data_IF_921862094205
#
_entry.id   IF_921862094205
#
_cell.length_a   1.000
_cell.length_b   1.000
_cell.length_c   1.000
_cell.angle_alpha   90.00
_cell.angle_beta   90.00
_cell.angle_gamma   90.00
#
_symmetry.space_group_name_H-M   'P 1'
#
loop_
_entity.id
_entity.type
_entity.pdbx_description
1 polymer ?
#
# COMPACT_ATOMS: atom_id res chain seq x y z
N UNK A 1 48.87 -4.51 10.76
CA UNK A 1 47.72 -4.63 9.60
C UNK A 1 47.88 -4.11 8.31
N UNK A 2 47.47 -4.85 7.26
CA UNK A 2 48.26 -4.57 5.65
C UNK A 2 47.07 -3.86 5.49
N UNK A 3 47.43 -2.16 5.03
CA UNK A 3 46.30 -1.53 4.12
C UNK A 3 45.60 -2.52 3.14
N UNK A 4 44.61 -3.10 3.47
CA UNK A 4 43.78 -3.65 2.35
C UNK A 4 43.36 -3.12 1.11
N UNK A 5 44.11 -2.76 0.37
CA UNK A 5 43.23 -1.99 -1.02
C UNK A 5 42.52 -1.66 -1.11
N UNK A 6 41.74 -0.44 -1.18
CA UNK A 6 40.15 -0.47 -1.45
C UNK A 6 39.62 -0.80 -2.59
N UNK A 7 38.89 -1.89 -2.47
CA UNK A 7 38.22 -2.47 -4.18
C UNK A 7 36.97 -2.86 -3.97
N UNK A 8 35.98 -1.43 -4.63
CA UNK A 8 34.83 -1.68 -4.50
C UNK A 8 34.32 -2.24 -5.90
N UNK A 9 35.17 -2.85 -6.98
CA UNK A 9 34.34 -3.29 -8.29
C UNK A 9 33.52 -4.55 -7.49
N UNK A 10 33.72 -5.40 -6.98
CA UNK A 10 33.08 -6.28 -6.56
C UNK A 10 32.23 -6.34 -6.15
N UNK A 11 31.51 -4.87 -5.62
CA UNK A 11 30.21 -4.18 -5.37
C UNK A 11 30.11 -3.93 -6.68
N UNK A 12 30.51 -3.40 -7.16
CA UNK A 12 29.60 -2.50 -8.39
C UNK A 12 29.28 -3.34 -8.91
N UNK A 13 30.04 -4.97 -9.85
CA UNK A 13 30.03 -5.96 -10.23
C UNK A 13 28.40 -6.65 -9.90
N UNK A 14 28.37 -6.65 -8.26
CA UNK A 14 26.70 -7.47 -7.72
C UNK A 14 26.16 -6.76 -8.06
N UNK A 15 25.99 -5.23 -7.92
CA UNK A 15 24.63 -4.23 -8.08
C UNK A 15 24.15 -4.57 -9.50
N UNK A 16 25.63 -4.31 -10.28
CA UNK A 16 24.86 -4.54 -12.21
C UNK A 16 24.64 -5.71 -12.42
N UNK A 17 24.90 -6.74 -11.69
CA UNK A 17 24.34 -8.30 -11.52
C UNK A 17 22.80 -8.12 -11.13
N UNK A 18 22.40 -6.91 -10.50
CA UNK A 18 20.83 -7.16 -10.17
C UNK A 18 20.42 -7.82 -9.01
N UNK A 19 21.80 -7.43 -7.92
CA UNK A 19 21.89 -8.23 -6.83
C UNK A 19 21.44 -9.96 -6.45
N UNK A 20 22.39 -11.26 -6.84
CA UNK A 20 22.21 -12.59 -7.36
C UNK A 20 21.02 -13.23 -5.92
N UNK A 21 20.72 -14.43 -6.34
CA UNK A 21 19.85 -14.93 -5.66
C UNK A 21 20.33 -15.25 -3.98
N UNK A 22 18.82 -14.85 -3.49
CA UNK A 22 18.85 -14.55 -1.89
C UNK A 22 18.42 -13.32 -1.43
N UNK A 23 18.62 -12.33 -2.28
CA UNK A 23 17.94 -10.54 -1.78
C UNK A 23 16.77 -10.56 -2.28
N UNK A 24 15.94 -11.08 -1.96
CA UNK A 24 14.60 -10.66 -2.27
C UNK A 24 13.48 -9.43 -2.18
N UNK A 25 14.30 -9.18 -0.85
CA UNK A 25 13.50 -7.45 -0.45
C UNK A 25 14.61 -6.74 -0.78
N UNK A 26 13.99 -5.03 -1.12
CA UNK A 26 14.73 -4.24 -0.77
C UNK A 26 15.94 -4.12 0.89
N UNK A 27 15.49 -4.49 1.08
CA UNK A 27 16.05 -4.35 3.06
C UNK A 27 16.88 -5.78 2.95
N UNK A 28 17.05 -6.91 2.16
CA UNK A 28 18.09 -7.90 1.94
C UNK A 28 19.58 -7.32 1.13
N UNK A 29 18.71 -6.68 0.23
CA UNK A 29 19.79 -6.07 -0.65
C UNK A 29 20.62 -4.51 0.05
N UNK A 30 20.11 -4.20 0.35
CA UNK A 30 20.70 -2.87 1.33
C UNK A 30 21.39 -3.46 2.35
N UNK A 31 21.34 -4.67 3.14
CA UNK A 31 21.81 -5.40 4.03
C UNK A 31 23.61 -5.75 3.59
N UNK A 32 23.22 -6.80 2.24
CA UNK A 32 24.04 -7.01 1.85
C UNK A 32 25.08 -6.23 0.82
N UNK A 33 24.69 -4.61 0.62
CA UNK A 33 25.64 -3.83 0.11
C UNK A 33 26.19 -3.16 1.08
N UNK A 34 25.83 -3.35 2.46
CA UNK A 34 26.28 -2.58 3.73
C UNK A 34 27.70 -3.48 3.90
N UNK A 35 27.40 -4.75 3.99
CA UNK A 35 28.39 -6.08 4.54
C UNK A 35 29.70 -6.00 3.16
N UNK A 36 29.05 -5.87 2.31
CA UNK A 36 30.14 -5.73 0.83
C UNK A 36 31.14 -4.65 0.89
N UNK A 37 30.22 -3.33 1.07
CA UNK A 37 31.18 -2.11 1.18
C UNK A 37 32.16 -2.56 2.27
N UNK A 38 31.56 -2.16 3.55
CA UNK A 38 32.47 -2.95 4.49
C UNK A 38 33.74 -3.68 4.35
N UNK A 39 33.38 -5.02 3.97
CA UNK A 39 34.28 -5.89 3.06
C UNK A 39 35.59 -5.82 2.41
N UNK A 40 34.81 -4.47 1.11
CA UNK A 40 35.90 -3.33 0.37
C UNK A 40 36.58 -2.59 1.12
N UNK A 41 36.70 -2.60 2.59
CA UNK A 41 37.67 -1.55 3.41
C UNK A 41 36.99 -0.17 3.28
N UNK A 42 35.42 0.34 3.33
CA UNK A 42 34.74 1.51 3.65
C UNK A 42 34.40 1.40 5.48
N UNK A 43 35.04 2.12 5.95
CA UNK A 43 34.32 2.21 7.56
C UNK A 43 33.45 2.60 7.52
N UNK A 44 32.31 2.00 7.49
CA UNK A 44 30.88 2.72 7.35
C UNK A 44 30.30 2.49 8.93
N UNK A 45 29.84 3.36 9.17
CA UNK A 45 28.66 3.60 10.73
C UNK A 45 27.20 3.34 9.93
N UNK A 46 26.86 4.34 9.04
CA UNK A 46 25.42 4.64 9.15
C UNK A 46 25.32 4.02 7.52
N UNK A 47 24.37 3.92 7.03
CA UNK A 47 24.41 3.77 5.72
C UNK A 47 22.99 3.85 5.28
N UNK A 48 22.36 5.26 4.84
CA UNK A 48 20.89 5.61 4.39
C UNK A 48 20.44 5.61 2.68
N UNK A 49 19.19 4.96 2.28
CA UNK A 49 19.10 5.19 1.08
C UNK A 49 17.13 5.87 1.13
N UNK A 50 17.11 6.62 0.13
CA UNK A 50 16.38 7.66 0.98
C UNK A 50 15.31 7.45 -0.87
N UNK A 51 13.80 7.18 -1.26
CA UNK A 51 13.48 7.08 -2.28
C UNK A 51 12.35 7.58 -1.75
N UNK A 52 11.26 7.85 -3.05
CA UNK A 52 10.11 8.47 -3.70
C UNK A 52 9.39 7.22 -3.61
N UNK A 53 8.39 7.17 -3.30
CA UNK A 53 7.44 6.13 -3.93
C UNK A 53 5.81 6.66 -4.31
N UNK A 54 5.39 5.77 -5.14
CA UNK A 54 4.33 6.71 -5.67
C UNK A 54 2.69 5.07 -4.89
N UNK A 55 2.16 5.88 -3.83
CA UNK A 55 1.45 4.71 -3.10
C UNK A 55 0.79 6.06 -2.58
N UNK A 56 -0.53 5.50 -2.19
CA UNK A 56 -1.59 6.38 -1.76
C UNK A 56 -1.55 7.45 -0.83
N UNK A 57 -0.50 6.69 0.92
CA UNK A 57 -0.85 6.92 2.01
C UNK A 57 0.71 7.20 1.98
N UNK A 58 1.94 6.55 1.35
CA UNK A 58 3.09 6.63 1.59
C UNK A 58 3.87 7.42 0.27
N UNK A 59 4.37 8.75 0.92
CA UNK A 59 5.10 9.93 0.18
C UNK A 59 6.85 8.89 -0.26
N UNK A 60 7.34 8.37 0.38
CA UNK A 60 8.43 7.62 0.58
C UNK A 60 9.10 6.86 1.41
N UNK A 61 10.11 6.19 1.32
CA UNK A 61 10.70 5.60 2.29
C UNK A 61 12.14 5.35 2.06
N UNK A 62 12.89 5.44 3.71
CA UNK A 62 14.09 5.49 4.19
C UNK A 62 14.80 4.21 4.41
N UNK A 63 15.42 3.53 4.26
CA UNK A 63 15.94 2.62 4.28
C UNK A 63 17.52 2.60 5.19
N UNK A 64 18.07 2.24 6.47
CA UNK A 64 18.75 3.08 6.97
C UNK A 64 19.48 1.62 8.03
N UNK A 65 20.55 1.56 7.67
CA UNK A 65 21.57 0.46 8.68
C UNK A 65 22.58 1.30 9.08
N UNK A 66 22.76 0.46 10.02
CA UNK A 66 23.59 0.86 11.30
C UNK A 66 24.63 -0.10 11.54
N UNK A 67 25.81 0.08 11.78
CA UNK A 67 27.02 -1.47 12.15
C UNK A 67 26.91 -1.72 13.29
N UNK A 68 26.24 -0.68 14.11
CA UNK A 68 26.23 -1.17 15.74
C UNK A 68 25.39 -2.26 15.91
N UNK A 69 24.07 -2.46 15.25
CA UNK A 69 23.09 -3.61 15.30
C UNK A 69 22.83 -4.60 14.26
N UNK A 70 23.70 -4.25 13.52
CA UNK A 70 23.71 -4.80 11.63
C UNK A 70 22.26 -5.08 11.47
N UNK A 71 21.29 -3.83 11.33
CA UNK A 71 19.87 -4.18 11.18
C UNK A 71 19.81 -3.19 9.86
N UNK A 72 19.10 -3.54 9.19
CA UNK A 72 18.26 -2.26 8.72
C UNK A 72 16.34 -1.81 9.24
N UNK A 73 16.89 -0.33 9.36
CA UNK A 73 15.50 0.20 9.65
C UNK A 73 14.67 0.64 8.91
N UNK A 74 13.36 0.70 8.81
CA UNK A 74 12.71 0.61 7.30
C UNK A 74 11.43 1.80 7.79
N UNK A 75 11.81 2.91 7.47
CA UNK A 75 11.20 4.13 7.56
C UNK A 75 10.21 4.44 6.42
N UNK A 76 8.83 4.87 6.55
CA UNK A 76 7.57 5.55 6.00
C UNK A 76 7.74 6.93 5.88
N UNK A 77 7.48 7.29 5.06
CA UNK A 77 7.08 8.64 5.11
C UNK A 77 6.02 9.65 4.21
N UNK A 78 5.15 9.85 5.29
CA UNK A 78 3.43 9.89 4.41
C UNK A 78 3.69 11.32 4.14
N UNK A 79 2.51 11.93 3.11
CA UNK A 79 2.55 13.35 2.74
C UNK A 79 2.95 14.17 3.16
N UNK A 80 2.09 14.69 4.65
CA UNK A 80 2.52 15.92 5.27
C UNK A 80 4.01 15.63 5.57
N UNK A 81 4.68 14.93 5.79
CA UNK A 81 6.37 14.73 6.18
C UNK A 81 6.67 15.93 5.49
N UNK A 82 6.50 15.96 4.53
CA UNK A 82 7.40 16.65 3.14
C UNK A 82 7.38 18.57 3.41
N UNK A 83 6.22 18.86 4.41
CA UNK A 83 6.16 19.93 4.81
C UNK A 83 6.87 19.99 6.32
N UNK A 84 7.59 19.15 6.73
CA UNK A 84 8.07 19.00 8.41
C UNK A 84 9.15 20.06 8.36
N UNK A 85 9.42 20.20 9.44
CA UNK A 85 10.95 20.83 9.76
C UNK A 85 12.48 19.85 9.67
N UNK A 86 11.78 18.88 9.79
CA UNK A 86 12.88 17.55 9.95
C UNK A 86 13.26 17.26 8.39
N UNK A 87 11.96 17.03 7.71
CA UNK A 87 12.24 17.17 6.04
C UNK A 87 13.27 18.49 5.77
N UNK A 88 12.35 19.41 5.78
CA UNK A 88 12.51 20.65 5.12
C UNK A 88 14.15 21.67 5.15
N UNK A 89 14.74 21.07 6.51
CA UNK A 89 16.19 21.23 6.98
C UNK A 89 16.50 20.05 7.08
N UNK A 90 16.42 18.88 6.07
CA UNK A 90 17.45 17.73 6.06
C UNK A 90 18.29 17.79 4.81
N UNK A 91 19.43 17.47 5.29
CA UNK A 91 20.82 17.23 4.06
C UNK A 91 20.11 16.25 2.84
N UNK A 92 18.40 15.74 3.15
CA UNK A 92 18.07 14.66 1.65
C UNK A 92 17.51 15.56 0.74
N UNK A 93 17.07 16.81 1.20
CA UNK A 93 16.31 17.85 0.68
C UNK A 93 16.90 18.55 -0.19
N UNK A 94 18.05 18.97 0.49
CA UNK A 94 19.23 19.65 0.08
C UNK A 94 20.03 19.01 -1.00
N UNK A 95 20.03 17.56 -1.02
CA UNK A 95 20.65 16.69 -2.23
C UNK A 95 19.52 16.66 -3.27
N UNK A 96 18.55 16.40 -2.85
CA UNK A 96 17.36 16.26 -3.94
C UNK A 96 17.30 17.73 -4.74
N UNK A 97 17.10 18.94 -4.34
CA UNK A 97 17.16 20.10 -4.77
C UNK A 97 17.99 20.61 -5.65
N UNK A 98 19.08 20.37 -5.11
CA UNK A 98 20.28 21.07 -6.00
C UNK A 98 20.91 20.22 -6.64
N UNK A 99 20.76 18.73 -6.38
CA UNK A 99 21.33 17.45 -7.73
C UNK A 99 22.78 17.15 -7.10
N UNK A 100 23.09 17.67 -6.05
CA UNK A 100 24.72 17.45 -5.59
C UNK A 100 24.87 17.06 -4.62
N UNK A 101 26.20 16.49 -4.03
CA UNK A 101 26.31 16.15 -3.39
C UNK A 101 26.98 16.94 -2.04
N UNK A 102 26.88 16.66 -0.67
CA UNK A 102 26.75 17.19 0.35
C UNK A 102 28.00 16.71 1.19
N UNK A 103 28.63 16.91 1.59
CA UNK A 103 29.79 16.48 3.01
C UNK A 103 29.63 17.02 3.60
N UNK A 104 29.90 16.71 5.07
CA UNK A 104 30.48 17.36 5.79
C UNK A 104 31.39 16.75 6.77
N UNK A 105 32.30 17.04 7.16
CA UNK A 105 33.38 16.83 8.07
C UNK A 105 33.52 17.38 9.58
N UNK A 106 32.21 16.31 10.57
CA UNK A 106 31.81 16.61 11.60
C UNK A 106 33.01 17.07 12.61
N UNK A 107 34.24 16.08 12.34
CA UNK A 107 35.37 16.05 13.28
C UNK A 107 35.85 17.35 13.31
N UNK A 108 36.04 18.06 12.49
CA UNK A 108 36.23 19.58 12.25
C UNK A 108 35.80 20.68 13.37
N UNK A 109 35.72 21.21 14.37
CA UNK A 109 35.06 21.76 14.99
C UNK A 109 34.78 22.85 14.17
N UNK A 110 34.72 23.26 13.21
CA UNK A 110 34.59 24.53 12.05
C UNK A 110 33.64 24.02 11.07
N UNK A 111 33.34 23.09 10.98
CA UNK A 111 32.20 22.39 10.21
C UNK A 111 30.81 22.68 10.69
N UNK A 112 30.53 23.49 9.40
CA UNK A 112 28.85 23.81 9.52
C UNK A 112 28.12 23.17 9.71
N UNK A 113 27.40 23.11 11.37
CA UNK A 113 25.93 22.35 11.68
C UNK A 113 24.83 22.62 10.90
N UNK A 114 24.61 23.22 9.31
CA UNK A 114 23.59 23.60 8.62
C UNK A 114 22.14 22.77 8.67
N UNK A 115 22.59 21.44 9.46
CA UNK A 115 21.53 20.53 9.17
C UNK A 115 21.31 19.95 10.77
N UNK A 116 19.77 20.49 11.11
CA UNK A 116 19.92 19.87 12.38
C UNK A 116 20.61 18.65 12.80
N UNK A 117 20.42 17.22 12.20
CA UNK A 117 20.70 16.05 12.60
C UNK A 117 21.81 15.92 12.52
N UNK A 118 22.80 16.62 11.80
CA UNK A 118 24.00 16.74 12.13
C UNK A 118 24.91 17.07 13.25
N UNK A 119 24.16 17.60 14.18
CA UNK A 119 24.51 17.69 15.37
C UNK A 119 24.30 17.06 16.38
N UNK A 120 23.54 15.81 16.21
CA UNK A 120 22.75 14.82 16.84
C UNK A 120 23.81 13.19 16.79
N UNK A 121 24.55 13.01 14.51
CA UNK A 121 25.47 12.77 14.38
C UNK A 121 27.09 12.81 15.09
N UNK A 122 27.17 14.23 15.20
CA UNK A 122 27.98 14.80 16.33
C UNK A 122 28.66 14.28 17.36
N UNK A 123 27.66 14.03 17.77
CA UNK A 123 27.22 13.59 19.83
C UNK A 123 27.07 12.17 19.35
N UNK A 124 26.83 11.40 18.41
CA UNK A 124 27.15 10.20 18.39
C UNK A 124 28.17 9.29 17.95
N UNK A 125 29.33 10.67 17.73
CA UNK A 125 30.56 10.26 17.31
C UNK A 125 31.13 10.11 15.79
N UNK A 126 29.77 10.23 14.98
CA UNK A 126 30.04 10.42 13.73
C UNK A 126 31.08 11.19 13.46
N UNK A 127 32.74 11.12 12.47
CA UNK A 127 33.42 12.02 12.10
C UNK A 127 32.94 12.36 10.58
N UNK A 128 32.44 11.92 9.83
CA UNK A 128 32.38 12.46 7.98
C UNK A 128 31.17 11.64 7.90
N UNK A 129 30.02 12.78 7.07
CA UNK A 129 29.43 12.68 6.33
C UNK A 129 29.04 12.96 5.28
N UNK A 130 28.73 11.90 4.56
CA UNK A 130 28.01 12.20 2.59
C UNK A 130 27.10 11.89 2.49
N UNK A 131 26.01 12.67 1.72
CA UNK A 131 25.18 12.80 1.10
C UNK A 131 25.41 12.68 -0.17
N UNK A 132 24.82 11.29 -0.78
CA UNK A 132 25.05 11.28 -2.82
C UNK A 132 24.03 11.28 -3.37
N UNK A 133 23.59 11.85 -4.25
CA UNK A 133 22.67 12.17 -5.37
C UNK A 133 22.64 10.41 -6.25
N UNK A 134 20.98 9.91 -5.61
CA UNK A 134 20.98 9.03 -6.83
C UNK A 134 20.63 9.20 -8.30
N UNK A 135 20.15 9.73 -8.97
CA UNK A 135 19.96 10.20 -10.28
C UNK A 135 19.29 8.93 -11.08
N UNK A 136 17.86 8.95 -11.20
CA UNK A 136 17.31 8.57 -12.04
C UNK A 136 16.86 8.62 -13.46
N UNK A 137 16.33 7.56 -14.36
CA UNK A 137 16.15 7.75 -16.21
C UNK A 137 14.62 9.15 -15.91
N UNK A 138 13.88 8.80 -15.58
CA UNK A 138 13.11 10.17 -15.50
C UNK A 138 13.61 10.85 -14.77
N UNK A 139 14.26 10.99 -14.81
CA UNK A 139 14.98 12.70 -13.88
C UNK A 139 14.70 12.46 -12.43
N UNK A 140 13.75 12.40 -11.87
CA UNK A 140 13.86 11.98 -10.33
C UNK A 140 15.44 12.12 -9.57
N UNK A 141 15.60 12.56 -8.63
CA UNK A 141 16.64 12.26 -7.54
C UNK A 141 16.53 12.06 -6.35
N UNK A 142 16.92 10.58 -5.81
CA UNK A 142 16.96 10.36 -4.48
C UNK A 142 18.10 10.32 -3.94
N UNK A 143 18.60 9.57 -2.62
CA UNK A 143 19.63 10.02 -1.93
C UNK A 143 20.07 9.03 -1.30
N UNK A 144 21.21 8.76 -1.48
CA UNK A 144 22.19 7.38 -1.08
C UNK A 144 23.14 8.34 0.51
N UNK A 145 23.23 7.68 1.89
CA UNK A 145 24.21 8.82 2.34
C UNK A 145 24.96 7.84 3.44
N UNK A 146 25.74 7.90 3.64
CA UNK A 146 27.15 7.29 4.19
C UNK A 146 27.86 8.17 5.62
N UNK A 147 27.97 7.61 6.34
CA UNK A 147 28.33 7.99 7.53
C UNK A 147 29.46 7.39 8.01
N UNK A 148 30.85 7.62 8.78
CA UNK A 148 31.81 7.19 9.87
C UNK A 148 32.26 7.80 10.79
N UNK A 149 32.82 7.00 12.01
CA UNK A 149 33.14 7.25 13.02
C UNK A 149 34.43 6.74 12.93
N UNK A 150 35.41 6.69 12.12
CA UNK A 150 36.72 6.52 11.77
C UNK A 150 37.38 8.06 11.47
N UNK A 151 38.27 7.77 12.83
CA UNK A 151 39.13 8.79 13.43
C UNK A 151 39.78 9.79 11.87
N UNK A 152 39.68 10.98 11.30
CA UNK A 152 39.74 11.63 10.25
C UNK A 152 39.19 11.58 8.95
N UNK A 153 37.79 10.79 9.27
CA UNK A 153 36.70 11.05 8.25
C UNK A 153 37.12 10.00 6.90
N UNK A 154 36.33 9.32 6.01
CA UNK A 154 36.72 9.20 5.28
C UNK A 154 38.13 9.74 4.35
N UNK A 155 38.55 9.15 3.63
CA UNK A 155 39.89 9.32 2.63
C UNK A 155 39.17 9.82 1.05
N UNK A 156 39.80 10.59 0.78
CA UNK A 156 39.38 11.38 -0.96
C UNK A 156 39.34 10.04 -1.82
N UNK A 157 40.29 8.57 -1.73
CA UNK A 157 39.89 7.54 -2.04
C UNK A 157 38.54 6.72 -1.91
N UNK A 158 38.11 6.87 -0.40
CA UNK A 158 37.10 6.26 0.12
C UNK A 158 35.55 7.17 -0.49
N UNK A 159 35.61 8.31 -0.63
CA UNK A 159 34.78 9.18 -1.16
C UNK A 159 34.55 9.00 -2.45
N UNK A 160 35.41 9.19 -3.31
CA UNK A 160 36.04 8.39 -4.83
C UNK A 160 34.98 7.23 -4.79
N UNK A 161 35.21 5.85 -4.21
CA UNK A 161 34.76 4.79 -4.75
C UNK A 161 33.36 4.73 -4.11
N UNK A 162 32.91 5.31 -2.92
CA UNK A 162 31.03 5.79 -2.71
C UNK A 162 30.72 6.80 -3.99
N UNK A 163 31.43 7.22 -4.45
CA UNK A 163 30.32 8.15 -5.59
C UNK A 163 30.38 6.78 -6.96
N UNK A 164 31.67 5.95 -7.20
CA UNK A 164 31.72 5.03 -8.38
C UNK A 164 30.19 3.92 -7.76
N UNK A 165 30.23 3.64 -6.80
CA UNK A 165 29.12 2.46 -6.06
C UNK A 165 27.65 2.97 -5.94
N UNK A 166 27.37 4.68 -6.14
CA UNK A 166 26.01 5.43 -6.20
C UNK A 166 25.13 5.08 -7.25
N UNK A 167 26.75 5.18 -8.90
CA UNK A 167 25.46 5.02 -9.90
C UNK A 167 25.07 3.81 -10.39
N UNK A 168 25.64 2.42 -10.13
CA UNK A 168 24.93 1.09 -9.88
C UNK A 168 24.11 1.14 -9.04
N UNK A 169 24.08 1.76 -7.99
CA UNK A 169 23.03 1.32 -6.60
C UNK A 169 22.11 2.41 -6.98
N UNK A 170 21.87 3.42 -7.94
CA UNK A 170 21.25 3.94 -8.57
C UNK A 170 20.21 3.32 -9.60
N UNK A 171 21.06 2.77 -10.82
CA UNK A 171 19.72 1.64 -11.61
C UNK A 171 18.96 0.40 -10.58
N UNK A 172 19.80 -0.30 -9.62
CA UNK A 172 19.27 -1.38 -9.35
C UNK A 172 18.11 -0.63 -8.05
N UNK A 173 18.20 0.51 -7.38
CA UNK A 173 17.11 1.51 -7.05
C UNK A 173 16.00 1.66 -7.64
N UNK A 174 16.33 2.34 -8.73
CA UNK A 174 15.45 2.13 -10.07
C UNK A 174 14.53 0.99 -10.20
N UNK A 175 14.67 0.43 -10.36
CA UNK A 175 14.14 -1.04 -11.03
C UNK A 175 13.30 -1.55 -9.55
N UNK A 176 13.78 -1.67 -8.82
CA UNK A 176 13.01 -2.13 -7.53
C UNK A 176 11.96 -1.18 -7.07
N UNK A 177 12.35 -0.05 -7.13
CA UNK A 177 11.37 1.33 -7.22
C UNK A 177 9.95 1.00 -8.01
N UNK A 178 10.37 0.83 -9.28
CA UNK A 178 9.82 0.64 -10.16
C UNK A 178 8.86 -0.39 -10.45
N UNK A 179 9.10 -1.64 -9.71
CA UNK A 179 8.50 -2.95 -9.30
C UNK A 179 7.27 -2.44 -8.53
N UNK A 180 7.72 -1.86 -7.45
CA UNK A 180 7.21 -1.78 -6.36
C UNK A 180 6.21 -0.36 -6.81
N UNK A 181 6.44 0.71 -7.44
CA UNK A 181 5.51 1.66 -7.92
C UNK A 181 4.21 0.79 -8.63
N UNK A 182 4.75 -0.50 -9.94
CA UNK A 182 3.86 -1.09 -10.28
C UNK A 182 2.60 -1.84 -9.76
N UNK A 183 3.37 -2.45 -8.56
CA UNK A 183 2.45 -3.34 -7.49
C UNK A 183 1.89 -2.39 -6.97
N UNK A 184 2.26 -1.05 -6.16
CA UNK A 184 1.32 -0.46 -5.38
C UNK A 184 0.21 0.03 -6.19
N UNK A 185 0.39 0.48 -6.96
CA UNK A 185 -0.74 1.20 -8.37
C UNK A 185 -1.77 0.12 -8.56
N UNK A 186 -1.05 -1.30 -9.11
CA UNK A 186 -2.24 -2.45 -8.95
C UNK A 186 -3.01 -2.43 -7.84
N UNK A 187 -2.62 -2.78 -6.92
CA UNK A 187 -3.07 -2.88 -5.57
C UNK A 187 -4.23 -1.63 -5.32
N UNK A 188 -3.28 -0.24 -5.40
CA UNK A 188 -4.38 0.75 -5.18
C UNK A 188 -5.86 0.56 -5.92
N UNK A 189 -5.44 0.11 -7.08
CA UNK A 189 -6.85 0.89 -7.91
C UNK A 189 -7.67 -0.73 -8.48
N UNK A 190 -7.14 -1.62 -8.12
CA UNK A 190 -7.68 -3.06 -8.31
C UNK A 190 -8.07 -3.85 -7.38
N UNK A 191 -7.74 -3.83 -5.94
CA UNK A 191 -7.28 -4.46 -5.01
C UNK A 191 -5.80 -5.36 -5.27
N UNK A 192 -6.02 -6.16 -3.86
CA UNK A 192 -4.70 -6.71 -3.90
C UNK A 192 -4.55 -7.96 -4.98
N UNK A 193 -5.32 -8.85 -4.83
CA UNK A 193 -5.78 -10.62 -5.20
C UNK A 193 -5.54 -10.10 -6.58
N UNK A 194 -6.52 -9.20 -6.83
CA UNK A 194 -6.20 -8.95 -8.50
C UNK A 194 -5.38 -7.95 -9.36
N UNK A 195 -4.72 -6.97 -8.70
CA UNK A 195 -3.32 -6.90 -8.79
C UNK A 195 -2.25 -7.85 -9.33
N UNK A 196 -2.23 -8.57 -7.62
CA UNK A 196 -0.98 -9.69 -7.95
C UNK A 196 -1.37 -10.73 -9.00
N UNK A 197 -2.76 -11.16 -9.66
CA UNK A 197 -3.15 -11.56 -10.99
C UNK A 197 -2.62 -11.36 -12.29
N UNK A 198 -2.69 -9.80 -11.98
CA UNK A 198 -2.31 -8.67 -13.47
C UNK A 198 -0.89 -8.56 -13.43
N UNK A 199 -0.34 -8.85 -12.11
CA UNK A 199 1.44 -8.69 -11.92
C UNK A 199 2.17 -10.19 -13.03
N UNK A 200 1.22 -11.31 -12.48
CA UNK A 200 1.71 -12.89 -13.17
C UNK A 200 0.81 -12.96 -14.57
N UNK A 201 0.67 -12.15 -15.05
CA UNK A 201 0.30 -11.81 -16.15
C UNK A 201 -1.03 -12.34 -16.55
N UNK A 202 -1.80 -12.42 -16.29
CA UNK A 202 -3.51 -12.91 -16.53
C UNK A 202 -4.25 -11.48 -16.93
N UNK A 203 -3.55 -11.02 -17.95
CA UNK A 203 -3.96 -9.84 -18.64
C UNK A 203 -5.18 -9.70 -19.69
N UNK A 204 -5.64 -10.98 -20.23
CA UNK A 204 -6.37 -10.99 -21.14
C UNK A 204 -7.82 -10.84 -21.17
N UNK A 205 -8.67 -10.18 -22.23
CA UNK A 205 -10.19 -10.38 -22.12
C UNK A 205 -10.45 -11.36 -22.34
N UNK A 206 -11.01 -11.97 -21.45
CA UNK A 206 -11.83 -13.51 -21.06
C UNK A 206 -11.04 -13.97 -20.09
N UNK A 207 -9.86 -13.91 -19.65
CA UNK A 207 -9.72 -14.59 -18.55
C UNK A 207 -9.74 -14.90 -17.31
N UNK A 208 -10.20 -15.42 -16.88
CA UNK A 208 -10.54 -15.79 -15.71
C UNK A 208 -10.99 -17.34 -15.10
N UNK A 209 -11.48 -17.30 -13.66
CA UNK A 209 -11.67 -18.64 -12.99
C UNK A 209 -13.09 -18.43 -12.60
N UNK A 210 -13.83 -19.97 -12.22
CA UNK A 210 -14.88 -20.02 -11.69
C UNK A 210 -14.33 -20.54 -10.13
N UNK A 211 -14.74 -18.94 -9.15
CA UNK A 211 -15.06 -19.42 -7.97
C UNK A 211 -16.68 -19.30 -7.13
N UNK A 212 -16.34 -19.95 -5.72
CA UNK A 212 -17.90 -19.83 -5.40
C UNK A 212 -17.16 -18.68 -3.92
N UNK A 213 -17.88 -17.60 -4.18
CA UNK A 213 -17.85 -16.70 -3.01
C UNK A 213 -19.55 -15.88 -2.56
N UNK A 214 -18.32 -15.32 -1.41
CA UNK A 214 -19.93 -14.61 -0.35
C UNK A 214 -19.46 -13.18 -1.08
N UNK A 215 -20.53 -12.96 -1.90
CA UNK A 215 -20.64 -11.48 -2.89
C UNK A 215 -21.41 -10.89 -1.80
N UNK A 216 -20.59 -9.32 -1.62
CA UNK A 216 -21.12 -8.40 -1.19
C UNK A 216 -21.47 -6.97 -2.08
N UNK A 217 -22.45 -6.89 -1.71
CA UNK A 217 -23.23 -4.74 -2.28
C UNK A 217 -23.74 -4.23 -1.40
N UNK A 218 -23.09 -2.92 -1.30
CA UNK A 218 -23.35 -2.05 -0.48
C UNK A 218 -23.57 -0.80 -1.09
N UNK A 219 -24.48 0.08 -0.65
CA UNK A 219 -24.70 1.75 -1.33
C UNK A 219 -25.34 2.38 0.11
N UNK A 220 -24.91 3.72 -0.38
CA UNK A 220 -25.32 4.42 -0.01
C UNK A 220 -26.52 5.21 0.34
N UNK A 221 -27.56 5.34 0.99
CA UNK A 221 -29.03 5.75 0.99
C UNK A 221 -28.53 7.65 0.92
N UNK A 222 -29.79 7.73 -0.65
CA UNK A 222 -30.37 9.46 -0.21
C UNK A 222 -28.81 10.10 -0.83
N UNK A 223 -27.70 9.36 -1.67
CA UNK A 223 -26.86 9.68 -1.78
C UNK A 223 -27.05 11.32 -2.85
N UNK A 224 -27.93 10.90 -4.26
CA UNK A 224 -28.20 12.21 -5.03
C UNK A 224 -28.83 13.51 -4.07
N UNK A 225 -29.69 13.27 -2.91
CA UNK A 225 -30.46 14.48 -2.45
C UNK A 225 -28.47 15.14 -1.41
N UNK A 226 -27.84 14.10 -0.98
CA UNK A 226 -26.95 14.58 -0.15
C UNK A 226 -25.52 15.17 -1.43
N UNK A 227 -25.53 14.79 -2.51
CA UNK A 227 -25.00 15.51 -3.27
C UNK A 227 -25.84 16.76 -3.27
N UNK A 228 -26.24 16.81 -3.83
CA UNK A 228 -27.26 18.31 -4.33
C UNK A 228 -27.24 19.18 -3.21
N UNK A 229 -27.16 19.21 -2.11
CA UNK A 229 -26.94 19.46 -0.38
C UNK A 229 -25.60 19.96 -0.09
N UNK A 230 -24.65 19.80 -0.38
CA UNK A 230 -23.16 20.07 -0.19
C UNK A 230 -22.29 20.44 -1.28
N UNK A 231 -21.04 21.17 -0.98
CA UNK A 231 -19.89 21.42 -2.19
C UNK A 231 -19.65 19.83 -2.45
N UNK A 232 -19.22 19.74 -3.74
CA UNK A 232 -18.37 18.46 -4.60
C UNK A 232 -17.25 18.08 -3.47
N UNK A 233 -16.18 18.76 -2.79
CA UNK A 233 -15.31 18.47 -1.97
C UNK A 233 -15.87 17.62 -0.80
N UNK A 234 -16.72 18.60 -0.39
CA UNK A 234 -17.96 17.73 0.99
C UNK A 234 -18.17 16.90 0.77
N UNK A 235 -18.98 16.12 -0.42
CA UNK A 235 -19.69 15.42 -0.76
C UNK A 235 -18.16 14.09 -0.76
N UNK A 236 -17.32 14.45 -2.18
CA UNK A 236 -15.95 13.39 -1.67
C UNK A 236 -15.97 13.26 -0.34
N UNK A 237 -15.37 13.69 0.68
CA UNK A 237 -15.29 13.58 2.03
C UNK A 237 -16.08 12.47 2.41
N UNK A 238 -17.67 12.97 2.07
CA UNK A 238 -18.60 12.00 2.86
C UNK A 238 -18.46 10.77 2.16
N UNK A 239 -17.79 10.53 0.79
CA UNK A 239 -18.54 9.53 0.16
C UNK A 239 -17.01 7.98 0.71
N UNK A 240 -15.52 9.38 1.09
CA UNK A 240 -14.66 8.78 1.30
C UNK A 240 -14.67 7.90 2.98
N UNK A 241 -15.20 8.46 4.01
CA UNK A 241 -16.04 8.47 4.92
C UNK A 241 -16.76 7.16 5.09
N UNK A 242 -17.53 6.99 4.38
CA UNK A 242 -18.66 5.62 4.26
C UNK A 242 -18.21 4.51 3.74
N UNK A 243 -17.22 4.88 2.58
CA UNK A 243 -16.57 3.87 2.43
C UNK A 243 -15.50 3.57 3.18
N UNK A 244 -15.17 3.98 3.86
CA UNK A 244 -13.87 3.20 4.82
C UNK A 244 -14.54 3.08 6.14
N UNK A 245 -15.87 3.29 6.78
CA UNK A 245 -16.86 2.60 7.80
C UNK A 245 -17.20 1.40 6.76
N UNK A 246 -17.29 1.55 5.99
CA UNK A 246 -18.17 -0.27 5.21
C UNK A 246 -17.30 -1.16 4.79
N UNK A 247 -16.06 -0.64 4.21
CA UNK A 247 -15.44 -1.01 3.15
C UNK A 247 -14.05 -1.97 3.79
N UNK A 248 -13.70 -1.28 5.11
CA UNK A 248 -12.52 -1.21 6.04
C UNK A 248 -12.79 -2.39 6.54
N UNK A 249 -13.54 -2.77 7.04
CA UNK A 249 -14.30 -4.06 7.65
C UNK A 249 -13.95 -5.42 6.83
N UNK A 250 -14.39 -5.04 5.43
CA UNK A 250 -14.40 -6.32 4.28
C UNK A 250 -12.58 -6.33 4.51
N UNK A 251 -11.93 -5.17 4.12
CA UNK A 251 -10.75 -5.72 4.09
C UNK A 251 -10.17 -6.17 5.31
N UNK A 252 -9.99 -5.48 6.43
CA UNK A 252 -9.32 -6.41 7.42
C UNK A 252 -10.29 -7.95 7.55
N UNK A 253 -11.40 -8.23 7.43
CA UNK A 253 -11.83 -9.61 7.38
C UNK A 253 -11.46 -10.38 6.18
N UNK A 254 -10.70 -9.94 5.09
CA UNK A 254 -9.77 -11.09 4.15
C UNK A 254 -10.94 -10.68 3.01
N UNK A 255 -11.68 -10.04 2.59
CA UNK A 255 -12.61 -9.90 1.71
C UNK A 255 -11.80 -9.01 0.72
N UNK A 256 -12.32 -8.76 -0.78
CA UNK A 256 -11.82 -7.97 -1.59
C UNK A 256 -12.73 -6.92 -2.34
N UNK A 257 -12.54 -5.91 -2.42
CA UNK A 257 -13.01 -4.54 -2.76
C UNK A 257 -12.97 -4.78 -4.53
N UNK A 258 -13.88 -5.25 -5.33
CA UNK A 258 -13.50 -5.47 -6.54
C UNK A 258 -13.75 -3.94 -6.95
N UNK A 259 -14.36 -3.37 -7.07
CA UNK A 259 -15.61 -1.43 -7.70
C UNK A 259 -15.95 -1.08 -6.71
N UNK A 260 -15.42 0.04 -7.47
CA UNK A 260 -16.98 1.00 -6.71
C UNK A 260 -17.80 1.81 -7.74
N UNK A 261 -18.81 1.57 -7.76
CA UNK A 261 -20.20 2.16 -8.73
C UNK A 261 -20.69 3.51 -8.29
N UNK A 262 -20.37 4.43 -8.39
CA UNK A 262 -20.34 5.56 -8.41
C UNK A 262 -21.05 5.37 -6.10
N UNK A 263 -21.77 5.40 -5.63
CA UNK A 263 -22.07 5.76 -3.92
C UNK A 263 -21.99 4.36 -3.45
N UNK A 264 -22.58 3.06 -4.30
CA UNK A 264 -22.13 1.93 -4.13
C UNK A 264 -20.69 0.73 -4.35
N UNK A 265 -20.85 -0.18 -3.76
CA UNK A 265 -19.58 -1.11 -3.31
C UNK A 265 -20.15 -2.39 -4.02
N UNK A 266 -19.47 -3.32 -4.89
CA UNK A 266 -19.11 -4.74 -4.98
C UNK A 266 -17.77 -5.00 -4.10
N UNK A 267 -18.16 -6.08 -3.62
CA UNK A 267 -16.67 -6.78 -2.82
C UNK A 267 -17.04 -8.65 -2.49
N UNK A 268 -16.08 -9.08 -2.67
CA UNK A 268 -16.46 -10.72 -2.06
C UNK A 268 -15.84 -11.19 -1.25
N UNK A 269 -15.70 -12.23 -0.55
CA UNK A 269 -15.14 -12.96 0.53
C UNK A 269 -14.58 -14.73 -0.84
N UNK A 270 -14.28 -15.05 -0.82
CA UNK A 270 -13.96 -16.00 -1.99
C UNK A 270 -14.03 -17.40 -1.00
N UNK A 271 -14.49 -18.12 -1.44
CA UNK A 271 -14.47 -19.88 -0.26
C UNK A 271 -13.41 -20.21 -0.84
N UNK A 272 -12.52 -20.96 0.38
CA UNK A 272 -11.07 -21.65 -0.09
C UNK A 272 -11.58 -22.78 0.59
N UNK A 273 -12.66 -23.36 0.06
CA UNK A 273 -13.36 -24.89 0.64
C UNK A 273 -14.02 -24.86 2.27
N UNK A 274 -14.75 -23.81 2.65
CA UNK A 274 -15.03 -23.45 4.20
C UNK A 274 -16.40 -22.71 3.96
N UNK A 275 -17.15 -22.18 3.40
CA UNK A 275 -18.54 -21.64 3.24
C UNK A 275 -18.85 -21.26 4.54
N UNK A 276 -19.06 -22.20 5.36
CA UNK A 276 -18.93 -21.34 6.92
C UNK A 276 -18.52 -20.36 7.59
N UNK A 277 -16.77 -20.38 7.14
CA UNK A 277 -15.81 -19.40 7.45
C UNK A 277 -16.05 -18.46 6.75
N UNK A 278 -16.64 -18.33 4.87
CA UNK A 278 -16.64 -17.30 4.44
C UNK A 278 -17.68 -16.32 4.83
N UNK A 279 -18.84 -17.25 4.87
CA UNK A 279 -20.01 -16.36 5.38
C UNK A 279 -19.87 -15.88 6.81
N UNK A 280 -19.40 -16.16 7.87
CA UNK A 280 -19.01 -15.71 9.52
C UNK A 280 -18.41 -14.21 8.95
N UNK A 281 -16.71 -14.20 7.64
CA UNK A 281 -16.33 -13.21 7.90
C UNK A 281 -16.96 -12.19 7.25
N UNK A 282 -17.41 -12.56 6.26
CA UNK A 282 -18.29 -11.58 5.36
C UNK A 282 -19.60 -10.51 6.32
N UNK A 283 -20.31 -11.59 7.31
CA UNK A 283 -21.16 -11.10 8.09
C UNK A 283 -20.50 -10.33 9.40
N UNK A 284 -19.38 -10.88 9.71
CA UNK A 284 -18.60 -10.18 10.65
C UNK A 284 -18.23 -8.40 10.47
N UNK A 285 -17.81 -8.75 9.13
CA UNK A 285 -17.40 -7.47 8.59
C UNK A 285 -18.43 -6.14 8.14
N UNK A 286 -19.60 -7.17 7.81
CA UNK A 286 -21.24 -5.97 7.72
C UNK A 286 -21.57 -5.95 9.52
N UNK A 287 -21.26 -6.58 10.17
CA UNK A 287 -21.66 -5.93 11.87
C UNK A 287 -20.90 -4.75 12.34
N UNK A 288 -19.30 -5.20 12.04
CA UNK A 288 -18.35 -3.83 11.86
C UNK A 288 -18.63 -2.75 11.15
N UNK A 289 -18.78 -2.89 10.30
CA UNK A 289 -19.80 -1.53 8.91
C UNK A 289 -20.74 -1.14 9.37
N UNK A 290 -21.55 -1.78 10.29
CA UNK A 290 -22.78 -0.74 10.76
C UNK A 290 -22.36 -0.29 12.14
N UNK A 291 -21.39 -1.05 13.14
CA UNK A 291 -21.04 -0.33 14.56
C UNK A 291 -19.82 1.15 14.08
N UNK A 292 -19.49 0.90 13.10
CA UNK A 292 -18.17 2.07 12.09
C UNK A 292 -19.55 3.08 11.78
N UNK A 293 -20.19 2.76 11.37
CA UNK A 293 -21.35 3.88 10.81
C UNK A 293 -22.19 4.43 11.98
N UNK A 294 -22.43 3.75 12.81
CA UNK A 294 -23.59 4.28 14.15
C UNK A 294 -22.62 5.36 14.83
N UNK A 295 -21.01 5.02 15.45
CA UNK A 295 -20.09 5.81 15.83
C UNK A 295 -19.54 7.23 15.08
N UNK A 296 -19.99 6.93 13.61
CA UNK A 296 -19.63 8.23 12.47
C UNK A 296 -20.67 9.07 12.53
N UNK A 297 -22.21 8.38 12.56
CA UNK A 297 -23.53 8.88 12.89
C UNK A 297 -23.58 10.06 13.72
N UNK A 298 -23.11 9.44 15.51
CA UNK A 298 -23.12 10.00 16.71
C UNK A 298 -22.92 11.15 16.49
N UNK A 299 -22.12 11.65 15.37
CA UNK A 299 -21.65 13.54 15.52
C UNK A 299 -22.50 14.43 14.21
N UNK A 300 -23.40 13.40 13.74
CA UNK A 300 -23.95 13.71 13.11
C UNK A 300 -25.78 14.47 12.93
N UNK A 301 -25.51 15.69 12.13
CA UNK A 301 -26.98 16.15 12.78
C UNK A 301 -28.24 15.65 11.49
N UNK A 302 -27.67 14.84 10.53
CA UNK A 302 -27.99 14.09 9.94
C UNK A 302 -27.48 12.76 9.41
N UNK A 303 -28.49 11.53 10.27
CA UNK A 303 -27.55 10.57 10.34
C UNK A 303 -27.20 10.05 8.65
N UNK A 304 -26.55 9.00 7.77
CA UNK A 304 -26.34 8.46 6.64
C UNK A 304 -27.20 7.11 7.04
N UNK A 305 -27.73 6.78 5.71
CA UNK A 305 -28.05 5.57 5.76
C UNK A 305 -27.48 4.90 4.58
N UNK A 306 -27.40 3.58 5.03
CA UNK A 306 -26.61 2.52 3.93
C UNK A 306 -27.65 1.20 3.97
N UNK A 307 -27.39 0.52 2.92
CA UNK A 307 -27.53 -1.46 3.07
C UNK A 307 -26.45 -2.14 2.46
N UNK A 308 -26.42 -2.97 3.09
CA UNK A 308 -25.55 -4.19 2.66
C UNK A 308 -26.61 -5.29 2.22
N UNK A 309 -26.23 -6.53 0.92
CA UNK A 309 -26.61 -7.36 0.30
C UNK A 309 -26.02 -8.69 0.37
N UNK A 310 -25.73 -9.21 1.06
CA UNK A 310 -24.83 -10.42 1.12
C UNK A 310 -25.45 -11.91 0.34
N UNK A 311 -24.97 -12.25 -0.65
CA UNK A 311 -25.38 -13.62 -1.53
C UNK A 311 -24.52 -14.67 -1.34
N UNK A 312 -24.46 -15.88 -1.22
CA UNK A 312 -23.32 -17.02 -1.93
C UNK A 312 -23.91 -17.34 -2.96
N UNK A 313 -22.82 -17.71 -4.56
CA UNK A 313 -22.61 -18.15 -5.33
C UNK A 313 -21.66 -18.41 -6.03
N UNK A 314 -21.80 -18.96 -7.33
CA UNK A 314 -20.62 -19.40 -8.12
C UNK A 314 -20.74 -17.94 -8.64
N UNK A 315 -19.53 -17.29 -9.43
CA UNK A 315 -18.93 -16.34 -10.60
C UNK A 315 -17.72 -16.51 -10.96
N UNK A 316 -17.72 -16.08 -12.49
CA UNK A 316 -16.57 -15.90 -13.13
C UNK A 316 -16.09 -14.44 -12.61
N UNK A 317 -14.60 -15.12 -12.06
CA UNK A 317 -13.60 -13.96 -11.17
C UNK A 317 -12.65 -13.95 -12.41
N UNK A 318 -12.44 -12.85 -13.40
CA UNK A 318 -11.84 -12.62 -14.55
C UNK A 318 -11.99 -10.80 -15.19
N UNK A 319 -10.93 -10.78 -16.70
CA UNK A 319 -10.90 -9.64 -17.30
C UNK A 319 -12.31 -9.80 -17.89
N UNK A 320 -12.91 -8.96 -18.07
CA UNK A 320 -14.33 -8.01 -18.88
C UNK A 320 -13.74 -6.72 -19.44
N UNK A 321 -14.04 -6.27 -20.50
CA UNK A 321 -14.04 -4.98 -21.34
C UNK A 321 -14.27 -4.97 -22.70
N UNK A 322 -13.10 -3.73 -22.88
CA UNK A 322 -12.76 -3.85 -24.61
C UNK A 322 -11.73 -3.87 -24.67
N UNK A 323 -10.84 -4.23 -26.10
CA UNK A 323 -9.90 -4.35 -26.54
C UNK A 323 -8.83 -3.23 -25.41
N UNK A 324 -9.20 -2.21 -25.19
CA UNK A 324 -8.28 -1.27 -24.78
C UNK A 324 -8.45 -0.79 -23.52
N UNK A 325 -9.80 -1.23 -22.78
CA UNK A 325 -10.06 -1.00 -21.51
C UNK A 325 -10.88 -2.22 -20.99
N UNK A 326 -9.86 -2.75 -19.75
CA UNK A 326 -10.60 -4.31 -19.09
C UNK A 326 -10.25 -3.68 -17.66
N UNK A 327 -11.46 -4.61 -17.17
CA UNK A 327 -11.48 -4.46 -15.81
C UNK A 327 -11.71 -5.70 -14.67
N UNK A 328 -11.22 -6.00 -13.92
CA UNK A 328 -10.91 -7.30 -13.37
C UNK A 328 -12.10 -7.25 -12.18
N UNK A 329 -13.14 -8.18 -12.31
CA UNK A 329 -14.28 -8.20 -11.54
C UNK A 329 -15.57 -9.69 -11.55
N UNK A 330 -16.05 -9.63 -10.90
CA UNK A 330 -17.02 -10.95 -10.36
C UNK A 330 -18.27 -11.19 -11.71
N UNK A 331 -18.00 -12.41 -12.41
CA UNK A 331 -19.62 -11.74 -13.52
C UNK A 331 -20.20 -13.25 -13.27
N UNK A 332 -21.84 -12.75 -13.32
CA UNK A 332 -22.24 -13.95 -12.95
C UNK A 332 -24.11 -13.31 -12.12
N UNK A 333 -25.10 -14.64 -12.13
CA UNK A 333 -26.22 -14.50 -11.96
C UNK A 333 -26.18 -14.23 -10.20
N UNK A 334 -25.27 -14.38 -9.45
CA UNK A 334 -24.95 -14.66 -7.73
C UNK A 334 -24.79 -12.86 -7.66
N UNK A 335 -23.86 -11.78 -8.38
CA UNK A 335 -23.44 -10.69 -8.25
C UNK A 335 -24.48 -10.09 -8.66
N UNK A 336 -25.77 -9.77 -9.53
CA UNK A 336 -26.82 -9.24 -9.90
C UNK A 336 -27.99 -9.79 -8.82
N UNK A 337 -27.41 -10.62 -8.18
CA UNK A 337 -28.71 -11.50 -6.94
C UNK A 337 -28.24 -10.34 -5.81
N UNK A 338 -27.24 -10.74 -5.44
CA UNK A 338 -26.42 -9.48 -4.28
C UNK A 338 -27.02 -8.39 -4.52
N UNK A 339 -26.84 -7.54 -5.82
CA UNK A 339 -27.17 -6.36 -5.45
C UNK A 339 -29.12 -5.57 -5.67
N UNK A 340 -29.30 -6.72 -5.87
CA UNK A 340 -30.68 -6.84 -5.75
C UNK A 340 -31.73 -7.22 -4.66
N UNK A 341 -30.82 -8.30 -3.61
CA UNK A 341 -30.83 -8.03 -1.72
C UNK A 341 -30.84 -6.71 -1.52
N UNK A 342 -29.67 -6.22 -1.96
CA UNK A 342 -29.23 -4.88 -1.20
C UNK A 342 -30.26 -3.78 -1.46
N UNK A 343 -30.57 -3.48 -2.62
CA UNK A 343 -32.02 -2.81 -3.30
C UNK A 343 -32.94 -2.90 -2.22
N UNK A 344 -33.29 -3.97 -2.00
CA UNK A 344 -34.66 -4.56 -0.53
C UNK A 344 -33.89 -3.58 0.49
N UNK A 345 -32.99 -3.45 1.01
CA UNK A 345 -32.91 -3.15 2.08
C UNK A 345 -33.34 -1.53 2.60
N UNK A 346 -33.94 -0.94 1.52
CA UNK A 346 -34.71 0.57 1.76
C UNK A 346 -35.90 -0.06 1.70
N UNK A 347 -36.79 -0.64 1.43
CA UNK A 347 -38.39 -1.26 1.21
C UNK A 347 -38.44 -1.69 2.78
N UNK A 348 -37.41 -2.91 3.03
CA UNK A 348 -37.48 -4.05 4.60
C UNK A 348 -37.44 -2.88 5.40
N UNK A 349 -36.85 -1.83 5.44
CA UNK A 349 -36.22 -0.88 6.35
C UNK A 349 -35.16 -1.58 7.03
N UNK A 350 -34.35 -2.18 6.64
CA UNK A 350 -33.05 -3.28 7.51
C UNK A 350 -31.97 -2.97 6.78
N UNK A 351 -30.76 -2.23 7.67
CA UNK A 351 -29.52 -1.93 6.84
C UNK A 351 -28.78 -3.32 6.26
N UNK A 352 -28.91 -4.51 6.74
CA UNK A 352 -28.05 -5.51 6.07
C UNK A 352 -29.30 -6.98 5.55
N UNK A 353 -29.21 -6.81 4.62
CA UNK A 353 -30.39 -8.38 3.91
C UNK A 353 -29.08 -9.52 3.56
N UNK A 354 -29.17 -10.66 4.18
CA UNK A 354 -28.52 -12.11 4.15
C UNK A 354 -29.65 -12.61 3.07
N UNK A 355 -29.05 -13.81 1.60
CA UNK A 355 -29.88 -14.68 1.35
C UNK A 355 -29.58 -15.78 2.13
N UNK A 356 -30.83 -16.73 1.84
CA UNK A 356 -31.00 -18.44 2.31
C UNK A 356 -29.55 -19.23 2.45
N UNK A 357 -28.70 -19.26 1.10
CA UNK A 357 -27.46 -19.80 1.43
C UNK A 357 -26.54 -18.96 2.43
N UNK A 358 -26.46 -17.77 2.66
CA UNK A 358 -25.32 -16.97 3.61
C UNK A 358 -26.09 -17.64 4.99
N UNK A 359 -27.47 -17.11 5.21
CA UNK A 359 -28.15 -17.31 6.46
C UNK A 359 -27.95 -18.49 7.28
N UNK A 360 -27.85 -19.68 6.78
CA UNK A 360 -28.06 -21.20 7.04
C UNK A 360 -26.30 -21.05 8.12
N UNK A 361 -25.43 -20.79 7.33
CA UNK A 361 -24.08 -20.63 8.24
C UNK A 361 -23.77 -19.56 9.12
N UNK A 362 -25.10 -18.75 9.74
CA UNK A 362 -24.73 -17.88 10.68
C UNK A 362 -25.96 -17.97 11.64
N UNK A 363 -25.72 -17.90 13.17
CA UNK A 363 -26.18 -18.00 14.01
C UNK A 363 -27.25 -16.82 14.34
N UNK A 364 -28.73 -16.26 14.81
CA UNK A 364 -29.12 -15.50 14.76
C UNK A 364 -29.84 -14.87 14.13
N UNK A 365 -30.07 -15.62 12.20
CA UNK A 365 -30.88 -14.48 11.39
C UNK A 365 -32.17 -14.86 11.56
N UNK A 366 -32.62 -14.05 11.47
CA UNK A 366 -33.98 -13.67 11.50
C UNK A 366 -35.04 -14.00 10.27
N UNK A 367 -35.60 -14.34 9.64
CA UNK A 367 -36.70 -14.62 8.06
C UNK A 367 -37.32 -12.77 7.98
N UNK A 368 -37.45 -11.94 6.76
CA UNK A 368 -37.76 -11.38 6.40
C UNK A 368 -38.70 -11.90 5.48
N UNK A 369 -38.79 -13.19 5.78
CA UNK A 369 -39.96 -13.84 4.18
C UNK A 369 -39.50 -13.94 3.26
N UNK A 370 -40.23 -14.49 2.19
CA UNK A 370 -39.97 -14.86 0.70
C UNK A 370 -40.54 -13.40 0.11
N UNK A 371 -39.26 -13.28 -0.88
CA UNK A 371 -39.11 -12.18 -2.03
C UNK A 371 -38.91 -12.25 -3.10
N UNK A 372 -39.51 -11.21 -4.10
CA UNK A 372 -39.31 -12.03 -5.92
C UNK A 372 -38.08 -10.50 -6.17
N UNK A 373 -37.30 -11.61 -6.32
CA UNK A 373 -35.88 -10.39 -7.06
C UNK A 373 -35.96 -10.11 -8.19
N UNK A 374 -36.23 -9.03 -8.87
CA UNK A 374 -36.88 -8.66 -10.54
C UNK A 374 -35.41 -8.91 -11.65
N UNK A 375 -36.05 -10.61 -12.49
CA UNK A 375 -35.65 -11.42 -13.07
C UNK A 375 -34.58 -12.67 -12.74
N UNK A 376 -35.02 -12.85 -11.33
CA UNK A 376 -34.82 -14.29 -10.54
C UNK A 376 -36.19 -14.97 -10.62
N UNK A 377 -36.09 -16.40 -11.58
CA UNK A 377 -36.93 -16.73 -11.73
C UNK A 377 -38.16 -16.94 -10.74
N UNK A 378 -37.17 -17.67 -9.44
CA UNK A 378 -37.73 -18.06 -8.28
C UNK A 378 -37.97 -16.69 -7.34
N UNK A 379 -38.78 -16.66 -6.27
CA UNK A 379 -39.09 -16.03 -5.03
C UNK A 379 -38.02 -16.56 -4.28
N UNK A 380 -37.14 -16.03 -3.45
CA UNK A 380 -35.97 -16.08 -2.57
C UNK A 380 -36.17 -15.76 -1.23
N UNK A 381 -35.93 -16.60 -0.11
CA UNK A 381 -36.28 -16.61 1.11
C UNK A 381 -35.11 -15.57 1.62
N UNK A 382 -35.52 -14.17 2.16
CA UNK A 382 -34.20 -13.29 2.72
C UNK A 382 -34.42 -13.32 4.38
N UNK A 383 -33.29 -12.70 4.95
CA UNK A 383 -33.23 -12.89 5.95
C UNK A 383 -32.25 -11.53 6.63
N UNK A 384 -32.43 -11.11 7.96
CA UNK A 384 -31.08 -10.07 8.51
C UNK A 384 -30.81 -10.64 9.79
N UNK A 385 -29.98 -9.78 10.62
CA UNK A 385 -29.63 -9.93 11.73
C UNK A 385 -30.42 -9.05 12.82
N UNK A 386 -30.44 -9.40 13.74
CA UNK A 386 -30.81 -8.04 14.86
C UNK A 386 -29.68 -6.97 15.80
#
# INVERSE_FOLDING_TARGET
>A
MADEALNVKPVIDWLVAGAPPGARLPEDVMHELCRRLQAAGLPLYRVGVFVRTLHPNVMGRGFVWLATTDKIEVREAAYDFLQSDQYLQSPIRAVRAEHSEIRRRLADPRCPLDFPVLADFRKEGVTDFIGLPLPFVNGEVHVATFATRRPGGFTDEQVAALRQVAIPLARLTEIYGLMRKSRNILEAYLGRQAGEKVLEGHIRRGDGEDIHAVIWFCDLRDSTVLADSMSRADFLRLLNEFFECVLGPVLASGGEVLRFIGDAALAIFPVDGNEAEACERAVGAAQDARGCMDAANASRARPLGFGIGLHMGDVLYGNIGTPTRIEFTVIGAAANEAARIESLTKTLGVPLILSAPVARHVAGSRSLGIHRLRGVGEPVELFTLE
#
